data_IF_792522678878
#
_entry.id   IF_792522678878
#
_cell.length_a   1.000
_cell.length_b   1.000
_cell.length_c   1.000
_cell.angle_alpha   90.00
_cell.angle_beta   90.00
_cell.angle_gamma   90.00
#
_symmetry.space_group_name_H-M   'P 1'
#
loop_
_entity.id
_entity.type
_entity.pdbx_description
1 polymer ?
#
# COMPACT_ATOMS: atom_id res chain seq x y z
N UNK A 1 6.62 -1.34 30.27
CA UNK A 1 6.13 -1.07 29.09
C UNK A 1 4.43 -0.65 28.88
N UNK A 2 3.87 0.76 28.74
CA UNK A 2 2.62 0.62 28.34
C UNK A 2 2.05 0.01 27.04
N UNK A 3 0.75 -0.88 27.32
CA UNK A 3 0.83 -1.63 26.11
C UNK A 3 -0.34 -0.96 25.58
N UNK A 4 -0.52 0.10 25.63
CA UNK A 4 -1.41 1.30 24.82
C UNK A 4 -0.20 2.10 23.47
N UNK A 5 0.92 2.20 24.27
CA UNK A 5 1.99 3.30 24.04
C UNK A 5 2.45 1.93 22.46
N UNK A 6 2.68 0.92 22.71
CA UNK A 6 3.27 0.32 22.05
C UNK A 6 2.25 -0.02 20.75
N UNK A 7 0.98 -0.17 21.32
CA UNK A 7 0.26 -0.06 19.81
C UNK A 7 -0.14 0.64 19.10
N UNK A 8 -0.60 2.25 19.42
CA UNK A 8 0.42 3.27 18.99
C UNK A 8 1.62 3.84 18.35
N UNK A 9 2.76 2.90 18.27
CA UNK A 9 4.01 3.45 17.48
C UNK A 9 3.75 2.07 16.56
N UNK A 10 3.38 0.80 17.36
CA UNK A 10 3.37 0.06 16.25
C UNK A 10 2.51 0.52 14.61
N UNK A 11 1.26 1.06 14.56
CA UNK A 11 0.22 1.74 13.81
C UNK A 11 0.97 2.78 13.00
N UNK A 12 1.95 3.40 13.50
CA UNK A 12 2.53 4.46 12.97
C UNK A 12 3.19 4.28 11.74
N UNK A 13 4.35 3.27 12.74
CA UNK A 13 5.06 2.43 11.29
C UNK A 13 4.36 1.73 10.51
N UNK A 14 3.44 0.96 10.91
CA UNK A 14 2.30 0.69 10.08
C UNK A 14 2.05 1.23 8.70
N UNK A 15 1.51 2.47 9.67
CA UNK A 15 1.74 3.81 8.10
C UNK A 15 2.34 4.15 7.73
N UNK A 16 3.71 4.45 8.35
CA UNK A 16 4.41 4.58 7.25
C UNK A 16 5.07 3.77 6.45
N UNK A 17 4.88 2.70 6.58
CA UNK A 17 5.44 0.91 5.48
C UNK A 17 4.68 1.03 4.97
N UNK A 18 3.53 1.55 5.00
CA UNK A 18 1.93 1.75 3.70
C UNK A 18 2.20 2.14 3.16
N UNK A 19 2.97 3.56 2.88
CA UNK A 19 3.48 4.72 2.64
C UNK A 19 4.83 4.62 1.60
N UNK A 20 5.48 3.83 1.91
CA UNK A 20 6.94 3.17 1.15
C UNK A 20 6.86 2.75 0.24
N UNK A 21 5.79 1.37 0.81
CA UNK A 21 5.68 0.27 0.15
C UNK A 21 4.06 0.59 -1.29
N UNK A 22 3.49 1.52 -0.69
CA UNK A 22 2.95 2.31 -1.71
C UNK A 22 3.73 3.28 -2.71
N UNK A 23 4.60 3.85 -2.16
CA UNK A 23 5.77 4.23 -3.45
C UNK A 23 5.78 3.59 -4.42
N UNK A 24 6.88 2.55 -3.89
CA UNK A 24 7.69 1.39 -4.26
C UNK A 24 6.46 0.56 -5.48
N UNK A 25 4.94 0.67 -4.93
CA UNK A 25 4.06 0.13 -5.77
C UNK A 25 3.91 0.74 -7.35
N UNK A 26 4.67 2.01 -7.27
CA UNK A 26 5.08 2.71 -8.27
C UNK A 26 5.65 2.29 -9.49
N UNK A 27 6.32 1.59 -9.20
CA UNK A 27 7.56 0.84 -9.82
C UNK A 27 7.67 -0.04 -10.94
N UNK A 28 8.14 -0.26 -11.71
CA UNK A 28 7.84 -1.11 -12.76
C UNK A 28 8.30 -2.34 -12.71
N UNK A 29 7.58 -3.72 -12.81
CA UNK A 29 7.98 -4.90 -12.63
C UNK A 29 7.41 -5.26 -11.50
N UNK A 30 8.21 -4.45 -10.57
CA UNK A 30 8.27 -4.82 -8.90
C UNK A 30 6.80 -4.64 -8.03
N UNK A 31 6.04 -3.22 -9.19
CA UNK A 31 5.08 -2.38 -8.61
C UNK A 31 3.86 -3.37 -7.81
N UNK A 32 3.07 -4.63 -8.44
CA UNK A 32 2.76 -5.46 -7.87
C UNK A 32 2.48 -5.96 -6.50
N UNK A 33 3.54 -6.96 -6.08
CA UNK A 33 3.67 -7.28 -5.20
C UNK A 33 3.83 -6.51 -4.10
N UNK A 34 4.66 -5.48 -4.02
CA UNK A 34 4.79 -4.32 -2.96
C UNK A 34 3.23 -3.39 -3.25
N UNK A 35 2.51 -3.25 -3.99
CA UNK A 35 0.90 -2.44 -3.56
C UNK A 35 0.27 -3.25 -2.73
N UNK A 36 0.18 -5.36 -3.30
CA UNK A 36 -0.04 -6.14 -2.65
C UNK A 36 -0.29 -5.58 -0.57
N UNK A 37 1.26 -5.51 -0.41
CA UNK A 37 1.97 -5.88 0.84
C UNK A 37 1.45 -4.41 1.42
N UNK A 38 1.33 -3.03 0.63
CA UNK A 38 0.91 -2.11 1.22
C UNK A 38 -0.46 -1.95 1.50
N UNK A 39 -1.00 -2.63 0.93
CA UNK A 39 -3.00 -3.16 1.12
C UNK A 39 -3.55 -4.12 2.08
N UNK A 40 -2.17 -4.23 2.85
CA UNK A 40 -2.04 -5.43 3.84
C UNK A 40 -1.73 -4.90 4.94
N UNK A 41 -0.75 -3.85 5.03
CA UNK A 41 -0.27 -3.22 6.39
C UNK A 41 -1.58 -2.10 5.91
N UNK A 42 -2.49 -1.42 5.01
CA UNK A 42 -3.51 -0.68 5.51
C UNK A 42 -4.54 -1.16 5.72
N UNK A 43 -5.00 -2.44 5.89
CA UNK A 43 -6.19 -3.11 6.54
C UNK A 43 -5.85 -3.16 8.42
N UNK A 44 -4.34 -3.30 8.64
CA UNK A 44 -3.84 -3.42 9.95
C UNK A 44 -3.92 -1.96 10.92
N UNK A 45 -3.91 -0.95 10.18
CA UNK A 45 -3.92 0.65 10.30
C UNK A 45 -5.37 0.80 10.35
N UNK A 46 -6.12 0.58 10.03
CA UNK A 46 -7.58 0.65 9.75
C UNK A 46 -8.40 0.48 11.22
N UNK A 47 -7.90 -1.14 11.38
CA UNK A 47 -8.17 -1.72 12.76
C UNK A 47 -7.42 -1.11 14.06
N UNK A 48 -6.07 -0.29 13.78
CA UNK A 48 -5.52 0.28 14.71
C UNK A 48 -6.46 1.73 14.88
N UNK A 49 -7.21 2.95 13.82
CA UNK A 49 -7.23 3.47 13.44
C UNK A 49 -8.84 3.48 14.58
N UNK A 50 -9.29 2.25 14.75
CA UNK A 50 -10.93 1.91 15.47
C UNK A 50 -10.63 2.25 16.93
N UNK A 51 -9.37 1.95 17.64
CA UNK A 51 -9.13 1.90 18.86
C UNK A 51 -8.18 3.17 19.55
N UNK A 52 -7.35 3.52 18.58
CA UNK A 52 -6.43 4.98 19.00
C UNK A 52 -6.54 5.55 17.50
N UNK A 53 -6.28 7.26 17.88
CA UNK A 53 -6.47 8.41 16.99
C UNK A 53 -4.78 8.05 16.24
N UNK A 54 -5.31 8.21 14.95
CA UNK A 54 -3.91 8.28 14.12
C UNK A 54 -3.22 9.64 13.64
N UNK A 55 -2.36 10.03 14.15
CA UNK A 55 -1.43 11.45 13.71
C UNK A 55 -0.56 11.01 12.19
N UNK A 56 -0.34 10.36 12.15
CA UNK A 56 0.15 9.78 10.65
C UNK A 56 -1.01 9.02 9.65
N UNK A 57 -2.24 9.26 9.53
CA UNK A 57 -3.47 9.13 8.85
C UNK A 57 -3.13 9.37 7.16
N UNK A 58 -2.72 10.55 7.25
CA UNK A 58 -2.26 11.31 5.69
C UNK A 58 -0.96 10.50 4.97
N UNK A 59 -0.15 9.83 5.68
CA UNK A 59 1.03 9.14 5.23
C UNK A 59 0.10 7.98 4.78
N UNK A 60 -0.65 7.49 5.35
CA UNK A 60 -1.70 5.93 5.03
C UNK A 60 -2.41 6.42 3.65
N UNK A 61 -2.76 7.59 3.76
CA UNK A 61 -3.72 7.88 3.07
C UNK A 61 -2.86 8.20 1.83
N UNK A 62 -1.84 8.61 1.10
CA UNK A 62 -1.45 9.15 0.57
C UNK A 62 -0.90 7.68 0.15
N UNK A 63 0.14 6.92 1.12
CA UNK A 63 0.31 4.98 0.65
C UNK A 63 -0.59 4.22 0.10
N UNK A 64 -1.88 4.12 0.57
CA UNK A 64 -3.00 3.80 -0.51
C UNK A 64 -3.23 4.30 -1.19
N UNK A 65 -3.22 5.29 -2.00
CA UNK A 65 -3.81 6.14 -3.35
C UNK A 65 -2.54 5.54 -4.06
N UNK A 66 -1.27 5.76 -3.96
CA UNK A 66 0.18 5.17 -4.58
C UNK A 66 0.09 3.58 -4.63
N UNK A 67 -0.39 2.91 -3.86
CA UNK A 67 -0.21 1.30 -4.13
C UNK A 67 -1.60 1.43 -4.74
N UNK A 68 -2.54 2.12 -4.80
CA UNK A 68 -4.07 1.46 -5.96
C UNK A 68 -3.44 1.98 -7.50
N UNK A 69 -2.99 3.25 -7.60
CA UNK A 69 -2.58 3.73 -9.04
C UNK A 69 -1.43 3.00 -9.28
N UNK A 70 -0.60 2.51 -8.49
CA UNK A 70 0.58 1.70 -9.18
C UNK A 70 0.06 0.56 -9.64
N UNK A 71 -0.54 -0.61 -8.56
CA UNK A 71 -1.23 -1.51 -9.02
C UNK A 71 -2.04 -1.39 -10.31
N UNK A 72 -3.18 -0.62 -10.76
CA UNK A 72 -4.04 -0.37 -11.61
C UNK A 72 -3.15 -0.26 -12.65
N UNK A 73 -2.19 0.61 -12.63
CA UNK A 73 -1.43 1.21 -14.16
C UNK A 73 -0.44 -0.03 -14.25
N UNK A 74 0.35 -0.91 -13.48
CA UNK A 74 0.60 -1.50 -13.61
C UNK A 74 0.38 -3.20 -14.76
N UNK A 75 -0.86 -3.61 -13.66
CA UNK A 75 -1.90 -4.33 -14.20
C UNK A 75 -2.03 -4.15 -15.62
N UNK A 76 -2.49 -2.78 -15.61
CA UNK A 76 -2.97 -2.83 -17.02
C UNK A 76 -1.79 -2.49 -18.05
N UNK A 77 -0.83 -2.23 -17.64
CA UNK A 77 0.35 -2.16 -18.66
C UNK A 77 0.53 -4.09 -19.02
N UNK A 78 1.14 -4.88 -18.04
CA UNK A 78 0.85 -6.44 -18.26
C UNK A 78 -0.19 -6.71 -19.24
N UNK A 79 -1.06 -6.70 -19.00
CA UNK A 79 -2.34 -6.87 -20.06
C UNK A 79 -2.35 -6.70 -21.33
N UNK A 80 -1.59 -5.13 -21.37
CA UNK A 80 -1.44 -4.73 -23.07
C UNK A 80 -0.34 -5.47 -23.43
N UNK A 81 0.55 -5.73 -22.75
CA UNK A 81 2.13 -6.56 -23.05
C UNK A 81 1.62 -7.97 -23.32
N UNK A 82 1.05 -8.63 -23.01
CA UNK A 82 0.27 -10.08 -22.90
C UNK A 82 -0.44 -9.94 -23.88
N UNK A 83 -1.18 -9.05 -24.22
CA UNK A 83 -2.13 -8.77 -25.17
C UNK A 83 -1.97 -9.07 -26.57
N UNK A 84 -0.83 -7.80 -26.75
CA UNK A 84 0.10 -7.88 -27.92
C UNK A 84 0.73 -9.03 -27.80
N UNK A 85 1.40 -9.87 -27.12
CA UNK A 85 2.35 -11.83 -27.52
C UNK A 85 1.49 -12.06 -27.99
N UNK A 86 0.29 -11.90 -27.56
CA UNK A 86 -0.95 -13.32 -28.07
C UNK A 86 -1.32 -12.59 -29.10
N UNK A 87 -1.54 -11.42 -29.54
CA UNK A 87 -1.87 -11.22 -30.81
C UNK A 87 -3.40 -10.76 -30.21
N UNK A 88 -3.86 -10.64 -29.67
CA UNK A 88 -5.15 -10.50 -28.85
C UNK A 88 -5.68 -8.85 -29.42
N UNK A 89 -4.86 -8.11 -29.14
CA UNK A 89 -4.81 -7.12 -29.14
C UNK A 89 -3.86 -6.46 -30.55
#
# INVERSE_FOLDING_TARGET
MNPDAIAKIKMIKASLRCFAFGLLALLPIIGIPFGIVALIFSGQVRAGQKRFWNPARPYWLCGNICAFIGTIFWCFVVVLIIGRILNLL
#
